data_IF_379538828061
#
_entry.id   IF_379538828061
#
_cell.length_a   1.000
_cell.length_b   1.000
_cell.length_c   1.000
_cell.angle_alpha   90.00
_cell.angle_beta   90.00
_cell.angle_gamma   90.00
#
_symmetry.space_group_name_H-M   'P 1'
#
loop_
_entity.id
_entity.type
_entity.pdbx_description
1 polymer ?
#
# COMPACT_ATOMS: atom_id res chain seq x y z
N UNK A 1 -33.38 2.16 -14.28
CA UNK A 1 -34.16 3.41 -13.10
C UNK A 1 -32.99 3.40 -12.02
N UNK A 2 -32.63 2.74 -11.53
CA UNK A 2 -31.57 2.99 -10.18
C UNK A 2 -30.22 3.61 -11.05
N UNK A 3 -29.42 2.93 -12.19
CA UNK A 3 -28.52 2.71 -12.72
C UNK A 3 -28.43 4.40 -13.38
N UNK A 4 -29.31 4.39 -13.85
CA UNK A 4 -29.53 5.52 -15.01
C UNK A 4 -29.48 7.00 -14.07
N UNK A 5 -29.71 7.06 -12.49
CA UNK A 5 -29.78 7.89 -11.62
C UNK A 5 -28.22 8.16 -11.04
N UNK A 6 -27.86 7.01 -11.31
CA UNK A 6 -25.78 7.29 -10.82
C UNK A 6 -25.58 7.71 -12.00
N UNK A 7 -25.13 7.55 -12.95
CA UNK A 7 -25.21 7.82 -14.00
C UNK A 7 -25.61 9.13 -14.89
N UNK A 8 -26.15 9.28 -14.40
CA UNK A 8 -27.16 11.62 -14.30
C UNK A 8 -26.55 12.27 -13.42
N UNK A 9 -25.78 11.68 -12.08
CA UNK A 9 -25.58 12.33 -10.94
C UNK A 9 -23.80 12.53 -10.95
N UNK A 10 -23.12 12.83 -11.97
CA UNK A 10 -21.46 12.61 -11.59
C UNK A 10 -20.60 11.27 -11.60
N UNK A 11 -21.50 10.36 -11.71
CA UNK A 11 -20.50 9.23 -11.52
C UNK A 11 -20.42 8.43 -10.25
N UNK A 12 -20.56 7.04 -10.77
CA UNK A 12 -20.02 6.34 -9.40
C UNK A 12 -18.22 6.55 -8.83
N UNK A 13 -17.93 6.58 -7.31
CA UNK A 13 -16.72 6.27 -7.01
C UNK A 13 -16.78 5.28 -5.81
N UNK A 14 -16.36 4.05 -6.14
CA UNK A 14 -15.99 3.08 -5.61
C UNK A 14 -14.87 2.92 -4.50
N UNK A 15 -15.00 3.55 -3.50
CA UNK A 15 -13.28 3.14 -2.49
C UNK A 15 -13.16 2.11 -1.35
N UNK A 16 -12.23 1.41 -0.56
CA UNK A 16 -12.15 1.02 0.41
C UNK A 16 -12.05 2.32 1.68
N UNK A 17 -11.34 2.39 2.64
CA UNK A 17 -11.29 3.22 3.65
C UNK A 17 -10.36 4.05 3.70
N UNK A 18 -9.62 4.82 2.11
CA UNK A 18 -10.25 5.99 1.90
C UNK A 18 -8.47 7.03 2.56
N UNK A 19 -7.52 5.45 2.68
CA UNK A 19 -6.01 5.61 2.91
C UNK A 19 -5.00 6.00 1.79
N UNK A 20 -5.71 6.28 0.78
CA UNK A 20 -4.52 6.26 -0.64
C UNK A 20 -5.28 6.85 -1.46
N UNK A 21 -6.14 8.17 -0.86
CA UNK A 21 -6.99 9.05 -1.58
C UNK A 21 -6.69 10.39 -0.96
N UNK A 22 -6.55 11.33 -2.45
CA UNK A 22 -6.51 13.30 -2.17
C UNK A 22 -7.88 13.49 -2.60
N UNK A 23 -8.26 13.86 -2.14
CA UNK A 23 -9.71 14.67 -2.61
C UNK A 23 -9.29 16.57 -2.64
N UNK A 24 -9.57 17.02 -4.08
CA UNK A 24 -8.51 18.19 -4.44
C UNK A 24 -10.34 18.94 -4.84
N UNK A 25 -11.14 18.21 -4.82
CA UNK A 25 -12.55 19.03 -4.64
C UNK A 25 -13.84 18.22 -4.19
N UNK A 26 -15.08 18.54 -4.26
CA UNK A 26 -15.90 17.68 -3.76
C UNK A 26 -16.26 16.89 -5.21
N UNK A 27 -16.30 15.33 -4.63
CA UNK A 27 -17.04 14.62 -5.74
C UNK A 27 -18.59 14.63 -5.95
N UNK A 28 -18.41 15.31 -7.48
CA UNK A 28 -19.96 15.38 -7.74
C UNK A 28 -20.78 14.41 -7.96
N UNK A 29 -20.79 13.25 -6.90
CA UNK A 29 -21.43 12.16 -7.69
C UNK A 29 -21.94 11.15 -6.51
N UNK A 30 -21.69 9.87 -6.47
CA UNK A 30 -22.11 9.12 -5.21
C UNK A 30 -20.38 7.99 -5.24
N UNK A 31 -20.15 8.31 -3.78
CA UNK A 31 -19.37 7.42 -3.00
C UNK A 31 -19.68 6.13 -2.68
N UNK A 32 -18.95 4.98 -3.13
CA UNK A 32 -19.28 3.63 -2.44
C UNK A 32 -18.29 3.16 -1.74
N UNK A 33 -18.30 2.43 -0.35
CA UNK A 33 -17.91 2.07 0.59
C UNK A 33 -18.11 0.88 0.91
N UNK A 34 -17.65 -0.15 0.51
CA UNK A 34 -17.93 -1.57 0.64
C UNK A 34 -17.67 -1.91 2.19
N UNK A 35 -18.82 -2.24 2.87
CA UNK A 35 -18.95 -2.67 4.27
C UNK A 35 -19.43 -4.04 4.17
N UNK A 36 -18.58 -4.95 3.60
CA UNK A 36 -19.19 -6.44 3.39
C UNK A 36 -17.97 -6.90 4.46
N UNK A 37 -18.46 -7.51 5.54
CA UNK A 37 -17.71 -8.38 6.50
C UNK A 37 -17.93 -9.84 6.53
N UNK A 38 -16.93 -10.44 7.26
CA UNK A 38 -16.87 -11.91 7.36
C UNK A 38 -15.38 -12.38 7.11
N UNK A 39 -14.71 -13.27 7.39
CA UNK A 39 -13.54 -13.89 7.70
C UNK A 39 -14.37 -15.41 8.21
N UNK A 40 -13.87 -15.98 6.58
CA UNK A 40 -14.00 -17.91 6.87
C UNK A 40 -12.81 -18.74 6.06
N UNK A 41 -12.72 -19.87 6.69
CA UNK A 41 -11.80 -20.53 6.42
C UNK A 41 -12.72 -21.73 5.22
N UNK A 42 -12.13 -21.05 3.93
CA UNK A 42 -12.59 -21.89 2.61
C UNK A 42 -12.30 -23.39 2.20
N UNK A 43 -10.83 -23.58 2.62
CA UNK A 43 -10.14 -24.75 2.85
C UNK A 43 -9.21 -25.21 3.53
N UNK A 44 -9.02 -25.65 4.17
CA UNK A 44 -7.52 -26.24 5.13
C UNK A 44 -6.95 -27.88 4.72
N UNK A 45 -5.85 -28.06 3.91
CA UNK A 45 -5.12 -28.97 3.50
C UNK A 45 -3.80 -29.42 4.46
N UNK A 46 -4.21 -30.31 5.83
CA UNK A 46 -2.93 -30.51 6.44
C UNK A 46 -2.00 -31.09 5.74
N UNK A 47 -2.05 -31.99 4.76
CA UNK A 47 -0.70 -32.47 4.01
C UNK A 47 0.05 -31.22 2.85
N UNK A 48 -0.51 -30.47 2.95
CA UNK A 48 0.24 -29.46 2.27
C UNK A 48 0.74 -28.27 3.22
N UNK A 49 0.03 -28.37 4.28
CA UNK A 49 0.35 -27.01 5.92
C UNK A 49 -0.34 -26.10 4.77
N UNK A 50 -1.63 -25.71 4.30
CA UNK A 50 -1.80 -24.24 3.39
C UNK A 50 -3.87 -24.84 4.11
N UNK A 51 -3.67 -23.43 3.98
CA UNK A 51 -5.33 -22.74 4.34
C UNK A 51 -5.71 -21.74 3.79
N UNK A 52 -7.47 -21.63 3.13
CA UNK A 52 -7.73 -20.84 2.39
C UNK A 52 -8.54 -19.99 3.08
N UNK A 53 -8.49 -18.76 3.29
CA UNK A 53 -8.87 -17.87 4.29
C UNK A 53 -9.37 -16.90 3.29
N UNK A 54 -11.09 -16.84 3.15
CA UNK A 54 -11.58 -16.01 2.39
C UNK A 54 -12.08 -14.72 3.68
N UNK A 55 -12.07 -13.35 2.70
CA UNK A 55 -12.00 -12.29 3.61
C UNK A 55 -12.95 -11.33 2.85
N UNK A 56 -14.06 -10.55 3.64
CA UNK A 56 -14.62 -9.47 3.02
C UNK A 56 -13.98 -8.28 2.55
N UNK A 57 -14.64 -7.61 1.35
CA UNK A 57 -13.56 -6.36 0.76
C UNK A 57 -13.72 -5.46 2.14
N UNK A 58 -14.45 -5.15 3.13
CA UNK A 58 -14.64 -4.25 4.10
C UNK A 58 -14.20 -4.73 5.05
N UNK A 59 -13.16 -5.78 5.56
CA UNK A 59 -12.53 -6.03 6.83
C UNK A 59 -11.64 -4.77 7.16
N UNK A 60 -11.39 -4.65 8.16
CA UNK A 60 -10.07 -3.85 8.64
C UNK A 60 -8.78 -4.99 8.03
N UNK A 61 -7.63 -4.23 6.82
CA UNK A 61 -6.48 -4.69 6.81
C UNK A 61 -5.71 -5.57 8.41
N UNK A 62 -5.24 -4.80 9.00
CA UNK A 62 -4.80 -5.25 10.15
C UNK A 62 -5.31 -5.51 11.24
N UNK A 63 -6.28 -5.60 11.08
CA UNK A 63 -7.05 -6.77 12.06
C UNK A 63 -7.57 -8.15 11.55
N UNK A 64 -7.23 -8.22 10.28
CA UNK A 64 -7.26 -9.81 9.40
C UNK A 64 -6.56 -9.85 9.48
N UNK A 65 -5.15 -9.29 9.51
CA UNK A 65 -3.95 -10.30 9.54
C UNK A 65 -3.42 -10.41 10.80
N UNK A 66 -4.22 -9.67 12.13
CA UNK A 66 -3.98 -10.10 13.46
C UNK A 66 -5.13 -11.35 13.85
N UNK A 67 -5.91 -11.36 13.32
CA UNK A 67 -6.91 -13.26 13.51
C UNK A 67 -5.98 -13.52 12.28
N UNK A 68 -5.43 -13.51 11.60
CA UNK A 68 -4.81 -14.79 10.78
C UNK A 68 -3.63 -15.41 11.78
N UNK A 69 -2.76 -14.44 12.51
CA UNK A 69 -1.50 -14.90 12.84
C UNK A 69 -2.67 -15.51 14.56
N UNK A 70 -3.61 -15.20 14.95
CA UNK A 70 -4.24 -15.75 16.18
C UNK A 70 -4.67 -17.24 16.50
N UNK A 71 -5.21 -17.38 14.89
CA UNK A 71 -5.43 -18.45 14.23
C UNK A 71 -4.51 -19.83 13.76
N UNK A 72 -3.71 -19.23 14.03
CA UNK A 72 -2.18 -19.91 13.28
C UNK A 72 -2.26 -20.01 12.06
N UNK A 73 -2.68 -18.59 10.95
CA UNK A 73 -2.95 -18.37 9.65
C UNK A 73 -1.62 -17.11 9.30
N UNK A 74 -0.40 -18.00 8.72
CA UNK A 74 0.85 -17.22 8.47
C UNK A 74 1.33 -16.76 7.24
N UNK A 75 1.81 -16.18 6.85
CA UNK A 75 2.47 -15.37 5.49
C UNK A 75 2.26 -13.85 5.40
N UNK A 76 1.46 -13.46 6.26
CA UNK A 76 0.62 -11.79 5.88
C UNK A 76 1.56 -10.81 7.40
N UNK A 77 1.89 -11.59 8.33
CA UNK A 77 2.79 -10.50 9.15
C UNK A 77 3.29 -9.49 8.92
N UNK A 78 4.82 -9.46 7.71
CA UNK A 78 4.78 -8.35 7.19
C UNK A 78 3.96 -7.05 6.81
N UNK A 79 3.06 -7.35 6.23
CA UNK A 79 2.00 -6.48 5.65
C UNK A 79 1.19 -6.08 6.96
N UNK A 80 1.70 -6.07 8.47
CA UNK A 80 0.84 -5.93 9.78
C UNK A 80 0.92 -3.71 9.11
N UNK A 81 -0.02 -3.45 9.89
CA UNK A 81 -0.31 -2.25 10.39
C UNK A 81 -0.28 -0.99 8.85
N UNK A 82 -0.61 -1.93 7.84
CA UNK A 82 -0.95 -1.02 6.83
C UNK A 82 -2.44 -0.40 6.96
N UNK A 83 -2.59 0.70 7.28
CA UNK A 83 -3.90 1.27 6.74
C UNK A 83 -4.76 0.98 5.59
N UNK A 84 -6.41 0.22 5.89
CA UNK A 84 -6.92 0.49 4.97
C UNK A 84 -7.86 -1.29 5.12
N UNK A 85 -8.22 -1.71 3.83
CA UNK A 85 -9.36 -2.48 3.73
C UNK A 85 -8.92 -3.61 3.14
N UNK A 86 -9.51 -4.85 3.25
CA UNK A 86 -9.05 -5.99 2.22
C UNK A 86 -9.30 -6.08 1.02
N UNK A 87 -10.19 -5.29 0.74
CA UNK A 87 -10.40 -5.47 -0.89
C UNK A 87 -9.26 -4.07 -1.66
N UNK A 88 -8.77 -3.23 -0.94
CA UNK A 88 -8.42 -1.98 -1.21
C UNK A 88 -6.47 -2.99 -1.28
N UNK A 89 -6.38 -4.26 -0.35
CA UNK A 89 -5.04 -4.24 -0.53
C UNK A 89 -4.75 -5.43 -1.60
N UNK A 90 -5.95 -6.10 -2.04
CA UNK A 90 -5.96 -6.68 -3.70
C UNK A 90 -5.56 -5.98 -5.12
N UNK A 91 -6.74 -4.50 -4.62
CA UNK A 91 -6.16 -3.40 -5.66
C UNK A 91 -5.08 -2.76 -5.89
N UNK A 92 -4.77 -2.67 -4.97
CA UNK A 92 -3.24 -1.87 -4.76
C UNK A 92 -2.16 -2.69 -4.99
N UNK A 93 -1.89 -4.12 -4.72
CA UNK A 93 -1.19 -4.65 -4.20
C UNK A 93 -0.14 -4.13 -3.12
N UNK A 94 -0.55 -4.35 -1.69
CA UNK A 94 0.50 -3.50 -1.17
C UNK A 94 1.21 -4.53 -0.77
N UNK A 95 2.21 -3.47 -0.18
CA UNK A 95 3.56 -4.52 -0.25
C UNK A 95 4.21 -4.28 0.93
N UNK A 96 5.08 -4.27 1.97
CA UNK A 96 6.06 -3.96 2.98
C UNK A 96 6.83 -5.06 3.04
N UNK A 97 8.30 -4.22 3.50
CA UNK A 97 9.50 -5.49 4.25
C UNK A 97 9.57 -6.72 3.47
N UNK A 98 9.40 -6.61 1.89
CA UNK A 98 10.14 -7.51 1.24
C UNK A 98 9.14 -8.38 0.82
N UNK A 99 7.38 -8.32 1.56
CA UNK A 99 6.28 -8.68 0.91
C UNK A 99 5.98 -8.01 0.21
N UNK A 100 4.71 -8.79 -0.86
CA UNK A 100 3.55 -8.02 -1.57
C UNK A 100 2.53 -9.12 -0.98
N UNK A 101 1.36 -9.08 -1.15
CA UNK A 101 0.01 -9.53 -1.11
C UNK A 101 -0.22 -10.21 -2.28
N UNK A 102 -0.55 -9.92 -3.44
CA UNK A 102 -0.52 -10.76 -4.21
C UNK A 102 0.59 -12.07 -4.52
N UNK A 103 1.43 -12.68 -3.46
CA UNK A 103 2.10 -13.45 -3.00
C UNK A 103 1.30 -14.61 -2.37
N UNK A 104 0.10 -13.99 -1.67
CA UNK A 104 -0.93 -14.88 -1.15
C UNK A 104 -1.83 -14.92 -1.48
N UNK A 105 -2.47 -13.94 -2.86
CA UNK A 105 -3.92 -13.93 -3.48
C UNK A 105 -4.23 -15.51 -3.86
N UNK A 106 -5.18 -16.07 -3.81
CA UNK A 106 -5.57 -16.98 -4.11
C UNK A 106 -7.14 -16.65 -5.34
N UNK A 107 -7.70 -15.69 -5.11
CA UNK A 107 -8.75 -15.13 -6.44
C UNK A 107 -9.19 -14.11 -5.59
N UNK A 108 -9.55 -13.08 -6.25
CA UNK A 108 -10.60 -12.16 -5.78
C UNK A 108 -12.09 -12.15 -6.66
N UNK A 109 -12.74 -12.18 -5.54
CA UNK A 109 -14.66 -12.47 -6.21
C UNK A 109 -15.29 -10.83 -5.95
N UNK A 110 -15.47 -10.72 -7.51
CA UNK A 110 -15.95 -9.18 -7.68
C UNK A 110 -17.62 -9.18 -7.98
N UNK A 111 -17.88 -7.79 -8.07
CA UNK A 111 -19.11 -7.53 -8.61
C UNK A 111 -19.19 -6.27 -10.08
N UNK A 112 -19.15 -6.97 -11.54
CA UNK A 112 -19.54 -5.57 -12.42
C UNK A 112 -20.20 -4.72 -12.08
N UNK A 113 -20.08 -3.33 -11.76
CA UNK A 113 -20.79 -2.57 -11.57
C UNK A 113 -21.48 -1.89 -12.87
N UNK A 114 -21.29 -2.30 -13.94
CA UNK A 114 -22.46 -2.28 -15.01
C UNK A 114 -23.20 -2.71 -15.09
N UNK A 115 -23.22 -4.56 -14.87
CA UNK A 115 -24.52 -4.84 -14.71
C UNK A 115 -24.86 -6.15 -13.71
N UNK A 116 -24.17 -6.11 -12.82
CA UNK A 116 -24.18 -6.87 -11.55
C UNK A 116 -24.16 -7.76 -11.14
N UNK A 117 -23.36 -8.51 -12.78
CA UNK A 117 -22.63 -10.09 -12.70
C UNK A 117 -21.75 -10.22 -11.43
N UNK A 118 -21.69 -11.36 -11.42
CA UNK A 118 -20.42 -12.05 -10.40
C UNK A 118 -19.74 -12.29 -11.35
N UNK A 119 -17.78 -11.92 -10.94
CA UNK A 119 -16.85 -11.84 -11.21
C UNK A 119 -15.87 -12.53 -10.47
N UNK A 120 -14.87 -14.15 -10.62
CA UNK A 120 -13.89 -14.60 -9.65
C UNK A 120 -12.71 -13.89 -10.79
N UNK A 121 -11.38 -13.60 -10.31
CA UNK A 121 -10.44 -13.13 -10.64
C UNK A 121 -9.39 -13.84 -10.34
N UNK A 122 -8.47 -14.79 -10.86
CA UNK A 122 -7.04 -15.22 -10.81
C UNK A 122 -5.99 -14.46 -10.68
N UNK A 123 -5.17 -14.42 -10.11
CA UNK A 123 -3.92 -13.52 -10.09
C UNK A 123 -3.01 -13.65 -11.27
N UNK A 124 -3.08 -14.50 -12.12
CA UNK A 124 -2.76 -14.90 -13.49
C UNK A 124 -3.52 -13.62 -14.20
N UNK A 125 -4.94 -13.50 -14.11
CA UNK A 125 -5.33 -12.03 -15.02
C UNK A 125 -5.37 -10.69 -14.29
N UNK A 126 -4.75 -10.76 -13.32
CA UNK A 126 -4.72 -9.35 -11.92
C UNK A 126 -3.45 -8.44 -12.44
N UNK A 127 -2.79 -9.16 -13.64
CA UNK A 127 -1.38 -8.93 -13.84
C UNK A 127 -0.90 -7.87 -12.89
N UNK A 128 -0.39 -8.54 -11.51
CA UNK A 128 -0.01 -7.89 -10.43
C UNK A 128 1.46 -7.23 -10.72
N UNK A 129 1.62 -5.90 -10.57
CA UNK A 129 3.11 -5.51 -10.34
C UNK A 129 3.34 -4.73 -9.08
N UNK A 130 4.53 -4.07 -9.01
CA UNK A 130 5.07 -2.84 -7.73
C UNK A 130 3.69 -2.28 -7.81
N UNK A 131 3.27 -1.58 -6.53
CA UNK A 131 2.10 -0.98 -6.29
C UNK A 131 1.07 -1.11 -7.97
N UNK A 132 0.96 -2.15 -8.28
CA UNK A 132 -0.02 -2.41 -9.76
C UNK A 132 -0.90 -3.32 -9.58
N UNK A 133 -2.17 -3.33 -10.22
CA UNK A 133 -2.93 -4.50 -10.85
C UNK A 133 -3.89 -4.19 -12.07
N UNK A 134 -4.70 -4.92 -12.40
CA UNK A 134 -5.29 -4.73 -13.71
C UNK A 134 -6.79 -3.77 -13.13
N UNK A 135 -7.10 -3.89 -11.92
CA UNK A 135 -7.67 -2.94 -11.15
C UNK A 135 -7.29 -1.96 -11.10
N UNK A 136 -5.88 -0.98 -11.08
CA UNK A 136 -5.79 0.67 -11.41
C UNK A 136 -5.92 0.52 -13.04
N UNK A 137 -5.89 -0.21 -13.51
CA UNK A 137 -5.37 -0.02 -15.21
C UNK A 137 -7.16 -0.52 -15.85
N UNK A 138 -6.77 -1.33 -16.96
CA UNK A 138 -7.72 -1.74 -18.06
C UNK A 138 -8.97 -2.60 -17.02
N UNK A 139 -9.14 -2.26 -15.53
CA UNK A 139 -10.36 -2.83 -15.26
C UNK A 139 -10.81 -1.68 -14.40
N UNK A 140 -10.29 -0.61 -14.38
CA UNK A 140 -10.26 0.53 -13.11
C UNK A 140 -12.01 1.11 -13.60
N UNK A 141 -12.37 1.08 -12.37
CA UNK A 141 -13.90 1.60 -12.05
C UNK A 141 -15.06 0.53 -12.32
N UNK A 142 -14.63 -0.64 -13.25
CA UNK A 142 -15.86 -1.20 -13.62
C UNK A 142 -16.15 -2.32 -12.72
N UNK A 143 -15.18 -2.58 -11.83
CA UNK A 143 -15.70 -4.04 -10.69
C UNK A 143 -15.19 -3.34 -9.23
N UNK A 144 -16.06 -4.08 -8.41
CA UNK A 144 -16.24 -3.91 -6.82
C UNK A 144 -15.99 -5.44 -6.10
N UNK A 145 -14.66 -5.05 -5.83
CA UNK A 145 -14.02 -6.67 -5.01
C UNK A 145 -15.27 -6.49 -3.62
N UNK A 146 -15.81 -7.73 -3.76
CA UNK A 146 -16.46 -8.13 -2.58
C UNK A 146 -15.79 -9.12 -1.48
N UNK A 147 -14.81 -9.58 -1.80
CA UNK A 147 -14.19 -11.07 -0.83
C UNK A 147 -12.82 -11.01 -1.78
N UNK A 148 -11.91 -11.33 -0.75
CA UNK A 148 -10.34 -11.70 -1.46
C UNK A 148 -10.23 -12.95 -0.67
N UNK A 149 -9.65 -14.08 -0.95
CA UNK A 149 -9.11 -15.25 -0.67
C UNK A 149 -7.39 -15.26 -0.66
N UNK A 150 -6.95 -15.68 0.90
CA UNK A 150 -5.77 -16.10 0.45
C UNK A 150 -5.07 -17.11 0.86
N UNK A 151 -4.25 -17.38 0.39
CA UNK A 151 -3.96 -18.98 0.64
C UNK A 151 -2.72 -18.91 1.41
N UNK A 152 -2.53 -19.32 2.59
CA UNK A 152 -1.96 -19.04 3.77
C UNK A 152 -1.38 -20.34 4.50
N UNK A 153 -0.27 -20.46 5.26
CA UNK A 153 0.66 -21.38 5.25
C UNK A 153 -0.03 -21.59 7.27
N UNK A 154 -0.55 -23.21 7.57
CA UNK A 154 -0.05 -23.15 8.94
C UNK A 154 1.24 -23.70 10.01
N UNK A 155 2.08 -23.28 8.87
CA UNK A 155 3.26 -22.98 9.71
C UNK A 155 4.17 -21.91 9.78
N UNK A 156 4.67 -21.46 10.63
CA UNK A 156 5.41 -20.22 10.58
C UNK A 156 6.68 -20.17 9.83
N UNK A 157 7.23 -19.24 8.78
CA UNK A 157 8.44 -19.62 8.61
C UNK A 157 8.32 -17.54 7.99
N UNK A 158 9.25 -17.16 8.92
CA UNK A 158 9.86 -15.41 9.11
C UNK A 158 9.97 -15.41 7.63
N UNK A 159 9.75 -14.20 6.79
CA UNK A 159 10.14 -13.83 5.45
C UNK A 159 11.40 -12.19 6.67
N UNK A 160 12.39 -12.68 6.41
CA UNK A 160 13.34 -11.33 7.00
C UNK A 160 14.31 -10.86 5.47
N UNK A 161 13.95 -11.29 4.31
CA UNK A 161 14.89 -10.18 3.34
C UNK A 161 15.03 -9.22 3.40
N UNK A 162 14.22 -8.63 3.66
CA UNK A 162 14.07 -6.83 4.16
C UNK A 162 15.35 -6.50 5.35
N UNK A 163 16.31 -6.02 5.05
CA UNK A 163 17.45 -5.70 5.73
C UNK A 163 17.16 -4.74 7.06
N UNK A 164 16.18 -4.07 6.49
CA UNK A 164 16.02 -2.84 7.18
C UNK A 164 15.15 -3.47 8.67
N UNK A 165 14.11 -4.91 7.97
CA UNK A 165 13.88 -5.11 8.82
C UNK A 165 14.17 -5.84 10.31
N UNK A 166 15.34 -6.91 9.81
CA UNK A 166 16.17 -7.52 10.38
C UNK A 166 16.93 -6.64 11.20
N UNK A 167 17.32 -5.59 10.85
CA UNK A 167 18.15 -4.52 12.12
C UNK A 167 17.56 -4.32 12.99
N UNK A 168 15.84 -3.92 13.06
CA UNK A 168 14.88 -3.30 13.85
C UNK A 168 14.49 -4.36 14.89
N UNK A 169 14.80 -5.59 14.39
CA UNK A 169 14.31 -6.88 15.12
C UNK A 169 15.93 -6.66 16.22
N UNK A 170 17.30 -6.71 15.95
CA UNK A 170 18.03 -6.59 16.33
C UNK A 170 18.15 -5.58 17.68
N UNK A 171 17.52 -4.19 17.25
CA UNK A 171 17.67 -2.89 18.01
C UNK A 171 16.45 -3.05 19.10
N UNK A 172 15.63 -4.21 18.93
CA UNK A 172 14.41 -4.28 19.95
C UNK A 172 14.68 -5.66 20.39
N UNK A 173 16.31 -6.37 20.45
CA UNK A 173 16.76 -6.70 21.30
C UNK A 173 15.83 -8.85 20.81
N UNK A 174 14.93 -8.48 19.88
CA UNK A 174 14.44 -9.91 19.49
C UNK A 174 15.02 -10.91 19.01
N UNK A 175 15.28 -11.87 19.23
CA UNK A 175 16.25 -13.20 19.14
C UNK A 175 15.28 -14.17 18.21
N UNK A 176 15.88 -13.61 16.99
CA UNK A 176 15.65 -14.28 15.26
C UNK A 176 14.97 -16.02 15.76
N UNK A 177 16.07 -16.61 16.27
CA UNK A 177 15.90 -17.82 16.79
C UNK A 177 14.69 -18.44 17.29
N UNK A 178 14.27 -17.63 17.98
CA UNK A 178 13.29 -17.30 18.96
C UNK A 178 11.98 -16.60 18.39
N UNK A 179 11.84 -16.21 17.32
CA UNK A 179 11.13 -15.65 16.61
C UNK A 179 9.72 -16.37 16.19
N UNK A 180 8.59 -15.25 16.72
CA UNK A 180 7.29 -16.30 16.54
C UNK A 180 6.23 -15.31 15.61
N UNK A 181 5.68 -15.88 14.93
CA UNK A 181 4.73 -14.79 13.95
C UNK A 181 3.98 -13.63 14.92
N UNK A 182 3.72 -13.58 15.81
CA UNK A 182 2.97 -12.51 17.31
C UNK A 182 4.25 -11.45 17.04
N UNK A 183 5.24 -12.02 17.86
CA UNK A 183 6.45 -11.42 18.09
C UNK A 183 6.72 -10.54 16.82
N UNK A 184 6.84 -11.43 15.40
CA UNK A 184 7.45 -10.57 14.07
C UNK A 184 6.31 -9.59 14.03
N UNK A 185 4.79 -10.05 13.85
CA UNK A 185 3.81 -8.65 13.61
C UNK A 185 3.84 -7.76 14.90
N UNK A 186 4.40 -7.89 16.00
CA UNK A 186 4.89 -6.73 16.91
C UNK A 186 5.94 -5.95 16.49
N UNK A 187 6.64 -5.94 16.23
CA UNK A 187 8.43 -5.75 15.58
C UNK A 187 7.69 -4.98 14.41
N UNK A 188 7.12 -5.01 13.23
CA UNK A 188 6.53 -4.75 12.08
C UNK A 188 5.60 -3.37 12.55
N UNK A 189 4.80 -3.63 13.48
CA UNK A 189 4.09 -2.56 13.97
C UNK A 189 4.76 -1.25 14.82
N UNK A 190 5.75 -2.01 15.55
CA UNK A 190 6.91 -0.81 16.15
C UNK A 190 7.33 -0.10 15.36
N UNK A 191 7.74 -0.44 14.30
CA UNK A 191 8.85 -0.13 12.99
C UNK A 191 7.77 1.07 12.55
N UNK A 192 6.81 0.95 12.37
CA UNK A 192 5.71 1.72 11.34
C UNK A 192 5.57 2.58 12.35
N UNK A 193 5.22 2.52 13.74
CA UNK A 193 4.56 3.69 14.60
C UNK A 193 5.95 4.58 14.64
N UNK A 194 6.71 3.95 14.66
CA UNK A 194 7.86 4.88 14.69
C UNK A 194 8.19 6.01 13.61
N UNK A 195 7.86 5.20 12.37
CA UNK A 195 8.46 5.89 11.20
C UNK A 195 6.76 6.34 10.65
N UNK A 196 5.51 6.14 10.83
CA UNK A 196 4.73 6.62 10.35
C UNK A 196 3.68 7.94 11.39
N UNK A 197 2.85 8.79 10.52
CA UNK A 197 2.12 9.33 11.35
C UNK A 197 0.70 8.57 11.67
N UNK A 198 0.59 8.49 13.07
CA UNK A 198 -1.25 8.36 13.52
C UNK A 198 -1.62 9.38 12.54
N UNK A 199 -2.99 8.10 11.96
CA UNK A 199 -4.01 8.89 11.01
C UNK A 199 -4.80 9.59 11.79
N UNK A 200 -4.96 9.19 13.25
CA UNK A 200 -6.21 10.05 13.99
C UNK A 200 -5.69 10.64 14.56
N UNK A 201 -4.36 11.08 14.53
CA UNK A 201 -3.42 12.73 14.91
C UNK A 201 -3.18 13.59 13.74
N UNK A 202 -2.88 13.28 12.75
CA UNK A 202 -2.06 13.92 11.45
C UNK A 202 -2.73 13.17 10.13
N UNK A 203 -3.31 14.35 9.37
CA UNK A 203 -4.15 13.12 8.32
C UNK A 203 -2.81 13.05 7.33
N UNK A 204 -2.93 11.83 6.58
CA UNK A 204 -2.39 11.71 5.66
C UNK A 204 -2.61 10.77 5.12
N UNK A 205 -2.30 10.47 3.07
CA UNK A 205 -2.42 9.00 2.39
C UNK A 205 -1.19 8.13 2.74
N UNK A 206 -0.27 8.38 3.75
CA UNK A 206 0.52 7.13 3.29
C UNK A 206 1.68 7.47 2.85
N UNK A 207 2.29 6.53 2.21
CA UNK A 207 3.29 7.25 1.47
C UNK A 207 2.98 7.93 0.08
N UNK A 208 3.20 8.70 -0.30
CA UNK A 208 2.67 10.03 -1.37
C UNK A 208 2.95 9.44 -2.68
N UNK A 209 4.37 9.47 -2.61
CA UNK A 209 5.01 8.80 -3.87
C UNK A 209 5.17 7.42 -4.38
N UNK A 210 5.52 6.95 -5.64
CA UNK A 210 6.52 5.47 -5.79
C UNK A 210 7.69 5.49 -6.12
N UNK A 211 8.36 4.65 -5.33
CA UNK A 211 9.73 5.07 -6.24
C UNK A 211 10.06 4.40 -6.94
N UNK A 212 10.55 5.50 -8.20
CA UNK A 212 10.92 5.14 -9.01
C UNK A 212 12.08 3.65 -9.53
N UNK A 213 11.89 3.84 -10.55
CA UNK A 213 12.85 2.75 -11.44
C UNK A 213 13.58 3.23 -12.60
N UNK A 214 15.01 3.61 -12.64
CA UNK A 214 15.90 4.07 -13.52
C UNK A 214 16.49 3.46 -14.03
N UNK A 215 16.83 3.62 -15.48
CA UNK A 215 18.27 2.75 -16.45
C UNK A 215 18.73 2.49 -15.46
N UNK A 216 20.04 1.12 -16.03
CA UNK A 216 21.33 1.07 -15.10
C UNK A 216 22.63 1.99 -15.67
N UNK A 217 21.88 2.65 -16.75
CA UNK A 217 23.22 4.04 -16.92
C UNK A 217 22.57 5.31 -16.40
N UNK A 218 21.44 5.73 -16.31
CA UNK A 218 21.05 6.52 -14.99
C UNK A 218 21.53 6.55 -14.01
N UNK A 219 21.09 4.99 -13.39
CA UNK A 219 22.02 5.04 -12.02
C UNK A 219 23.37 4.98 -11.99
N UNK A 220 23.82 4.53 -12.73
CA UNK A 220 25.92 4.58 -12.62
C UNK A 220 26.33 6.33 -12.77
N UNK A 221 25.41 6.61 -13.60
CA UNK A 221 25.49 8.42 -13.34
C UNK A 221 24.95 9.28 -11.35
N UNK A 222 24.48 8.58 -11.19
CA UNK A 222 23.97 9.29 -10.14
C UNK A 222 24.83 8.52 -9.13
N UNK A 223 24.88 7.11 -9.37
CA UNK A 223 26.27 6.81 -7.98
C UNK A 223 27.40 7.50 -7.82
N UNK A 224 27.92 7.71 -9.19
CA UNK A 224 29.19 8.64 -9.43
C UNK A 224 28.76 9.98 -8.05
N UNK A 225 27.90 10.53 -8.35
CA UNK A 225 27.76 11.70 -7.42
C UNK A 225 27.29 11.40 -6.05
N UNK A 226 26.49 10.33 -5.52
CA UNK A 226 26.20 9.90 -4.70
C UNK A 226 26.54 8.51 -4.23
N UNK A 227 27.66 8.27 -3.93
CA UNK A 227 28.37 6.80 -3.88
C UNK A 227 27.37 6.24 -2.61
N UNK A 228 27.06 6.35 -1.68
CA UNK A 228 26.06 6.03 -0.81
C UNK A 228 24.61 5.66 -1.07
N UNK A 229 24.10 5.86 -2.02
CA UNK A 229 22.44 6.29 -2.54
C UNK A 229 22.28 4.77 -2.32
N UNK A 230 20.91 4.43 -1.31
CA UNK A 230 20.09 3.55 -1.65
C UNK A 230 19.78 3.06 -2.68
N UNK A 231 19.68 1.77 -3.30
CA UNK A 231 18.96 1.30 -4.71
C UNK A 231 18.90 -0.41 -4.64
N UNK A 232 17.85 -0.77 -4.77
CA UNK A 232 17.36 -2.24 -5.31
C UNK A 232 17.13 -2.22 -6.88
N UNK A 233 17.90 -3.60 -7.05
CA UNK A 233 18.10 -3.78 -8.68
C UNK A 233 16.98 -4.88 -8.74
N UNK A 234 16.12 -4.44 -9.66
CA UNK A 234 15.13 -5.44 -10.21
C UNK A 234 14.77 -5.65 -11.79
N UNK A 235 13.81 -6.37 -12.26
CA UNK A 235 14.09 -7.07 -13.39
C UNK A 235 14.18 -5.84 -14.23
N UNK A 236 13.62 -4.77 -14.36
CA UNK A 236 13.60 -3.35 -15.53
C UNK A 236 14.42 -2.61 -15.24
N UNK A 237 15.30 -2.32 -14.12
CA UNK A 237 16.43 -1.34 -14.07
C UNK A 237 16.79 -1.35 -12.26
N UNK A 238 16.92 -0.22 -11.86
CA UNK A 238 17.26 -0.04 -10.67
C UNK A 238 16.08 1.11 -9.88
N UNK A 239 15.56 0.62 -8.81
CA UNK A 239 14.85 0.90 -7.95
C UNK A 239 15.32 1.67 -6.94
N UNK A 240 15.14 3.26 -6.70
CA UNK A 240 15.77 4.31 -5.60
C UNK A 240 14.96 4.61 -5.31
N UNK A 241 14.95 4.48 -3.32
CA UNK A 241 14.12 5.42 -2.65
C UNK A 241 13.41 6.33 -2.63
N UNK A 242 12.65 6.72 -3.34
CA UNK A 242 12.15 8.21 -3.27
C UNK A 242 11.88 9.20 -2.19
N UNK A 243 12.04 8.64 -1.02
CA UNK A 243 11.97 9.27 0.24
C UNK A 243 13.47 9.89 0.80
N UNK A 244 14.21 8.64 0.35
CA UNK A 244 15.96 9.49 0.07
C UNK A 244 16.14 10.52 -0.54
N UNK A 245 15.73 10.61 -2.07
CA UNK A 245 15.78 11.59 -2.95
C UNK A 245 15.38 13.27 -2.04
N UNK A 246 13.96 12.91 -2.04
CA UNK A 246 13.08 14.24 -1.14
C UNK A 246 13.58 14.57 -0.22
N UNK A 247 14.48 13.51 1.08
CA UNK A 247 15.31 14.18 2.13
C UNK A 247 16.40 15.01 1.40
N UNK A 248 17.29 14.22 0.42
CA UNK A 248 18.30 15.10 0.22
C UNK A 248 18.24 16.26 -0.56
N UNK A 249 16.75 16.79 -1.10
CA UNK A 249 16.79 18.04 -1.47
C UNK A 249 16.06 19.07 0.09
N UNK A 250 16.22 18.10 1.06
CA UNK A 250 16.03 18.62 2.68
C UNK A 250 14.55 19.19 2.25
N UNK A 251 13.68 18.55 1.92
CA UNK A 251 12.01 18.78 2.51
C UNK A 251 11.65 17.87 3.57
N UNK A 252 12.04 16.69 4.24
CA UNK A 252 11.88 16.18 4.98
C UNK A 252 11.86 16.90 6.41
N UNK A 253 10.81 17.03 7.14
CA UNK A 253 10.27 18.17 8.17
C UNK A 253 9.49 19.52 7.76
N UNK A 254 10.03 19.84 6.39
CA UNK A 254 9.87 21.30 6.04
C UNK A 254 8.37 21.53 5.50
N UNK A 255 7.08 22.32 5.75
CA UNK A 255 5.71 23.02 5.64
C UNK A 255 5.96 23.90 4.55
N UNK A 256 4.91 23.57 3.33
CA UNK A 256 4.55 24.82 2.36
C UNK A 256 3.18 25.13 2.69
N UNK A 257 2.92 26.54 3.32
CA UNK A 257 1.90 26.48 3.99
C UNK A 257 1.11 25.58 5.09
N UNK A 258 0.05 25.38 4.81
CA UNK A 258 -0.32 24.56 6.23
C UNK A 258 -0.13 22.62 5.58
N UNK A 259 0.12 22.34 4.43
CA UNK A 259 1.16 21.23 4.09
C UNK A 259 2.22 21.18 4.63
N UNK A 260 2.81 19.68 4.42
CA UNK A 260 4.30 19.78 5.02
C UNK A 260 4.79 18.18 4.84
N UNK A 261 5.78 17.95 4.57
CA UNK A 261 6.82 16.49 4.56
C UNK A 261 6.85 16.23 5.94
N UNK A 262 6.58 14.68 6.46
CA UNK A 262 6.55 14.24 7.78
C UNK A 262 8.12 14.15 7.98
N UNK A 263 8.32 14.71 8.96
CA UNK A 263 9.43 14.49 10.29
C UNK A 263 10.70 13.54 10.39
N UNK A 264 9.67 12.16 10.09
CA UNK A 264 9.58 11.03 10.64
C UNK A 264 10.15 10.07 8.75
N UNK A 265 9.40 10.56 8.31
CA UNK A 265 8.90 9.72 6.98
C UNK A 265 9.18 10.91 5.71
N UNK A 266 10.28 11.00 4.67
CA UNK A 266 10.02 11.94 3.52
C UNK A 266 8.90 11.91 2.52
N UNK A 267 8.59 10.60 2.67
CA UNK A 267 7.49 9.86 1.58
C UNK A 267 6.25 9.94 2.11
N UNK A 268 5.69 10.60 3.44
CA UNK A 268 4.75 11.22 3.56
C UNK A 268 4.71 12.32 3.94
N UNK A 269 3.37 13.03 2.96
CA UNK A 269 2.98 14.56 2.84
C UNK A 269 1.80 14.22 3.87
N UNK A 270 1.88 15.20 4.59
CA UNK A 270 0.77 15.79 5.98
C UNK A 270 0.10 17.00 6.13
N UNK A 271 -0.95 16.69 6.64
CA UNK A 271 -1.93 18.50 6.54
C UNK A 271 -1.44 18.26 8.22
N UNK A 272 -1.50 19.65 8.18
CA UNK A 272 -0.36 20.20 9.39
C UNK A 272 -1.78 20.90 9.84
N UNK A 273 -2.86 20.75 9.51
CA UNK A 273 -4.26 21.88 10.30
C UNK A 273 -4.92 22.77 9.56
N UNK A 274 -6.01 22.26 8.86
CA UNK A 274 -6.39 23.25 7.75
C UNK A 274 -6.10 23.05 6.17
N UNK A 275 -5.22 22.69 5.73
CA UNK A 275 -4.64 22.43 4.72
C UNK A 275 -5.81 21.73 3.42
N UNK A 276 -6.29 22.66 2.49
CA UNK A 276 -6.59 21.91 1.38
C UNK A 276 -5.91 20.78 0.45
N UNK A 277 -7.17 20.27 -0.39
CA UNK A 277 -6.47 18.99 -1.06
C UNK A 277 -5.63 19.89 -1.91
N UNK A 278 -6.08 21.23 -2.81
CA UNK A 278 -4.86 22.16 -3.40
C UNK A 278 -3.56 22.56 -3.01
N UNK A 279 -3.32 22.82 -1.68
CA UNK A 279 -2.08 22.95 -0.96
C UNK A 279 -1.09 21.31 -0.91
N UNK A 280 -1.73 20.64 -0.44
CA UNK A 280 -1.30 19.04 -0.68
C UNK A 280 -0.42 18.82 -1.87
N UNK A 281 -1.48 19.36 -2.95
CA UNK A 281 -0.82 18.91 -4.57
C UNK A 281 0.28 20.05 -4.70
N UNK A 282 0.15 21.18 -4.26
CA UNK A 282 1.53 22.34 -4.59
C UNK A 282 2.43 21.92 -4.16
N UNK A 283 2.08 21.16 -2.31
CA UNK A 283 3.86 20.91 -2.01
C UNK A 283 4.15 19.60 -2.59
N UNK A 284 3.49 18.90 -3.15
CA UNK A 284 3.48 17.53 -4.14
C UNK A 284 4.44 17.74 -5.05
N UNK A 285 3.75 18.75 -6.23
CA UNK A 285 4.39 19.17 -7.70
C UNK A 285 6.16 20.37 -7.01
N UNK A 286 6.40 20.85 -5.82
CA UNK A 286 7.26 21.74 -5.54
C UNK A 286 8.27 20.52 -4.80
N UNK A 287 8.22 19.38 -4.63
CA UNK A 287 8.85 18.32 -4.12
C UNK A 287 9.12 17.90 -5.47
N UNK A 288 8.81 17.00 -6.20
CA UNK A 288 8.61 16.75 -7.81
C UNK A 288 9.60 18.02 -8.33
N UNK A 289 9.45 19.23 -8.33
CA UNK A 289 10.45 19.54 -9.26
C UNK A 289 11.55 19.66 -8.47
N UNK A 290 12.11 19.78 -7.26
CA UNK A 290 13.26 19.93 -6.61
C UNK A 290 14.19 18.34 -7.29
N UNK A 291 13.45 17.37 -6.87
CA UNK A 291 13.56 16.44 -6.97
C UNK A 291 13.86 16.08 -8.64
N UNK A 292 13.27 16.37 -9.44
CA UNK A 292 13.80 16.37 -11.47
C UNK A 292 15.20 17.39 -11.17
N UNK A 293 15.07 18.08 -10.70
CA UNK A 293 16.29 19.27 -10.87
C UNK A 293 17.18 18.93 -10.27
N UNK A 294 17.02 18.25 -8.87
CA UNK A 294 18.52 17.65 -8.64
C UNK A 294 19.38 16.58 -9.15
N UNK A 295 18.35 15.45 -9.46
CA UNK A 295 18.79 14.17 -9.81
C UNK A 295 18.29 14.37 -10.96
N UNK A 296 17.76 14.69 -11.93
CA UNK A 296 17.02 14.17 -13.31
C UNK A 296 16.74 13.16 -13.10
N UNK A 297 15.28 12.69 -12.29
CA UNK A 297 14.50 11.90 -11.94
C UNK A 297 13.26 12.53 -11.42
N UNK A 298 11.89 11.74 -12.42
CA UNK A 298 10.29 12.02 -12.26
C UNK A 298 10.13 11.35 -11.34
N UNK A 299 9.62 11.84 -10.36
CA UNK A 299 8.68 11.08 -9.45
C UNK A 299 7.52 11.02 -9.12
N UNK A 300 6.32 10.33 -8.98
CA UNK A 300 4.91 10.41 -9.21
C UNK A 300 4.29 9.88 -7.86
N UNK A 301 2.74 10.68 -7.63
CA UNK A 301 2.24 10.54 -6.56
C UNK A 301 1.71 8.79 -7.04
N UNK A 302 1.61 8.11 -5.65
CA UNK A 302 0.72 6.62 -5.54
C UNK A 302 -0.39 7.16 -5.39
N UNK A 303 -0.61 8.25 -4.40
CA UNK A 303 -2.28 8.59 -4.11
C UNK A 303 -2.31 8.90 -4.85
N UNK A 304 -3.77 8.30 -5.28
CA UNK A 304 -5.17 8.63 -6.36
C UNK A 304 -5.96 10.22 -6.28
N UNK A 305 -5.76 10.99 -6.35
CA UNK A 305 -6.28 12.39 -6.88
C UNK A 305 -7.97 12.05 -7.16
N UNK A 306 -8.84 12.51 -6.70
CA UNK A 306 -9.99 12.48 -6.94
C UNK A 306 -11.01 14.31 -7.24
#
# INVERSE_FOLDING_TARGET
AQQDAVRGRGGLLHIGGGSNRLFTTDFPGIVLHSAIKGVEVEMSDAARQEVVVKAGAGENWDDFVARCVEQGYYGLENLSYIPGEVGASAVQNIGAYGSEVCQYIEKVETVDLHDGSLRIFLPSELHYAYRSSAFKHELKGRYAVTSVYYRLSNVFRPNLSYAALTRALQEQGIDVEALTAASLRQAVINVRRGKLPEPSEIGSAGSFFVNPVVSSEKFRQLQQQYPGMPHYVVENGVKIPAGWMIEQCGWKGKNLGRAGVYEKQALVLVNRGGATGADIVRLSDAVRADVAEKFGVDIHPEVNFI
#
